data_IF_173434030619
#
_entry.id   IF_173434030619
#
_cell.length_a   1.000
_cell.length_b   1.000
_cell.length_c   1.000
_cell.angle_alpha   90.00
_cell.angle_beta   90.00
_cell.angle_gamma   90.00
#
_symmetry.space_group_name_H-M   'P 1'
#
loop_
_entity.id
_entity.type
_entity.pdbx_description
1 polymer ?
#
# COMPACT_ATOMS: atom_id res chain seq x y z
N UNK A 1 -31.72 -29.90 -30.84
CA UNK A 1 -33.07 -29.63 -30.85
C UNK A 1 -33.97 -30.82 -30.68
N UNK A 2 -34.52 -30.15 -29.33
CA UNK A 2 -35.20 -31.15 -28.92
C UNK A 2 -36.74 -31.67 -29.64
N UNK A 3 -37.21 -32.46 -29.18
CA UNK A 3 -38.49 -33.32 -30.35
C UNK A 3 -39.42 -32.33 -30.23
N UNK A 4 -39.86 -31.85 -29.15
CA UNK A 4 -41.55 -31.03 -28.86
C UNK A 4 -40.59 -29.51 -29.03
N UNK A 5 -39.81 -29.39 -28.64
CA UNK A 5 -39.66 -27.84 -29.43
C UNK A 5 -39.50 -27.43 -30.83
N UNK A 6 -39.40 -28.68 -31.54
CA UNK A 6 -39.17 -28.53 -33.11
C UNK A 6 -40.89 -28.80 -33.41
N UNK A 7 -41.73 -29.55 -32.91
CA UNK A 7 -43.04 -28.97 -32.69
C UNK A 7 -43.55 -27.69 -32.40
N UNK A 8 -43.06 -27.20 -31.54
CA UNK A 8 -43.09 -25.60 -31.67
C UNK A 8 -43.31 -24.84 -32.45
N UNK A 9 -41.97 -24.78 -33.50
CA UNK A 9 -41.64 -24.39 -34.73
C UNK A 9 -42.66 -24.65 -35.90
N UNK A 10 -42.75 -26.04 -36.26
CA UNK A 10 -43.88 -26.53 -36.64
C UNK A 10 -44.98 -25.72 -36.96
N UNK A 11 -45.57 -25.87 -35.72
CA UNK A 11 -47.11 -25.03 -35.10
C UNK A 11 -46.58 -23.48 -35.36
N UNK A 12 -45.55 -22.82 -35.89
CA UNK A 12 -45.63 -21.54 -36.12
C UNK A 12 -45.81 -20.99 -34.39
N UNK A 13 -45.35 -21.42 -32.91
CA UNK A 13 -45.57 -20.70 -32.06
C UNK A 13 -44.33 -20.44 -31.47
N UNK A 14 -43.37 -20.54 -31.52
CA UNK A 14 -42.08 -20.47 -31.76
C UNK A 14 -41.08 -20.04 -33.02
N UNK A 15 -40.11 -19.21 -33.36
CA UNK A 15 -39.02 -19.23 -34.28
C UNK A 15 -37.98 -19.96 -34.32
N UNK A 16 -37.89 -20.65 -35.29
CA UNK A 16 -36.40 -21.17 -35.92
C UNK A 16 -35.17 -20.77 -34.59
N UNK A 17 -35.21 -19.56 -34.54
CA UNK A 17 -33.98 -18.02 -33.82
C UNK A 17 -34.21 -18.83 -32.14
N UNK A 18 -35.87 -18.25 -31.82
CA UNK A 18 -36.23 -18.43 -30.29
C UNK A 18 -35.87 -20.02 -29.95
N UNK A 19 -36.55 -21.03 -30.30
CA UNK A 19 -36.27 -22.24 -30.18
C UNK A 19 -34.28 -22.45 -30.26
N UNK A 20 -33.69 -22.03 -30.93
CA UNK A 20 -32.40 -21.92 -30.51
C UNK A 20 -31.88 -21.20 -28.74
N UNK A 21 -32.86 -20.09 -28.80
CA UNK A 21 -32.21 -19.69 -27.16
C UNK A 21 -32.99 -19.97 -26.45
N UNK A 22 -34.10 -21.09 -26.52
CA UNK A 22 -34.60 -22.01 -25.48
C UNK A 22 -34.16 -22.72 -24.99
N UNK A 23 -33.43 -23.78 -26.05
CA UNK A 23 -32.26 -24.97 -25.98
C UNK A 23 -31.22 -24.58 -25.08
N UNK A 24 -30.96 -23.21 -25.26
CA UNK A 24 -29.48 -22.77 -23.77
C UNK A 24 -30.52 -22.63 -22.64
N UNK A 25 -31.60 -22.37 -22.54
CA UNK A 25 -32.37 -22.00 -21.14
C UNK A 25 -32.94 -23.93 -20.76
N UNK A 26 -32.74 -24.93 -20.68
CA UNK A 26 -32.95 -26.15 -20.05
C UNK A 26 -33.16 -25.70 -18.90
N UNK A 27 -33.78 -27.21 -18.28
CA UNK A 27 -34.01 -27.19 -16.61
C UNK A 27 -32.83 -27.64 -15.91
N UNK A 28 -32.71 -26.24 -15.05
CA UNK A 28 -31.48 -26.31 -14.13
C UNK A 28 -30.92 -25.45 -14.88
N UNK A 29 -30.89 -24.70 -16.21
CA UNK A 29 -29.89 -23.68 -16.38
C UNK A 29 -30.18 -22.21 -15.39
N UNK A 30 -28.98 -21.32 -15.27
CA UNK A 30 -29.58 -19.75 -14.74
C UNK A 30 -29.60 -19.15 -15.64
N UNK A 31 -30.66 -18.22 -15.39
CA UNK A 31 -30.65 -17.31 -16.86
C UNK A 31 -31.46 -15.88 -15.66
N UNK A 32 -30.96 -14.72 -16.50
CA UNK A 32 -31.35 -13.16 -16.11
C UNK A 32 -32.53 -12.81 -16.78
N UNK A 33 -33.20 -11.97 -16.44
CA UNK A 33 -34.60 -11.01 -16.61
C UNK A 33 -34.04 -9.74 -16.47
N UNK A 34 -34.54 -9.02 -17.14
CA UNK A 34 -34.16 -7.62 -17.56
C UNK A 34 -34.92 -6.50 -15.81
N UNK A 35 -36.46 -7.40 -15.54
CA UNK A 35 -37.04 -6.63 -14.83
C UNK A 35 -37.40 -7.57 -14.15
N UNK A 36 -36.78 -9.05 -14.19
CA UNK A 36 -36.90 -9.84 -12.70
C UNK A 36 -36.01 -10.10 -11.95
N UNK A 37 -34.68 -10.04 -12.74
CA UNK A 37 -33.44 -10.18 -12.08
C UNK A 37 -33.34 -11.85 -12.28
N UNK A 38 -32.01 -12.44 -11.51
CA UNK A 38 -31.43 -13.45 -11.65
C UNK A 38 -32.61 -14.72 -11.21
N UNK A 39 -32.88 -15.61 -11.91
CA UNK A 39 -33.94 -16.77 -11.79
C UNK A 39 -32.71 -18.27 -12.04
N UNK A 40 -33.82 -19.39 -12.30
CA UNK A 40 -33.00 -21.00 -12.30
C UNK A 40 -34.24 -21.33 -12.98
N UNK A 41 -34.13 -21.96 -14.07
CA UNK A 41 -35.43 -22.78 -14.88
C UNK A 41 -35.75 -23.85 -14.20
N UNK A 42 -36.95 -23.98 -13.41
CA UNK A 42 -37.18 -25.32 -12.61
C UNK A 42 -37.35 -26.17 -13.83
N UNK A 43 -38.05 -26.02 -15.01
CA UNK A 43 -39.27 -27.20 -15.80
C UNK A 43 -39.70 -26.56 -17.08
N UNK A 44 -39.46 -27.49 -18.08
CA UNK A 44 -39.98 -26.97 -19.40
C UNK A 44 -41.17 -27.33 -19.59
N UNK A 45 -42.18 -26.92 -19.90
CA UNK A 45 -43.51 -27.28 -19.97
C UNK A 45 -44.27 -27.17 -21.46
N UNK A 46 -43.27 -27.73 -22.61
CA UNK A 46 -43.38 -27.24 -24.00
C UNK A 46 -44.94 -27.80 -24.54
N UNK A 47 -45.51 -28.57 -23.90
CA UNK A 47 -46.78 -29.35 -24.56
C UNK A 47 -47.80 -28.15 -24.28
N UNK A 48 -47.46 -27.28 -22.53
CA UNK A 48 -48.34 -26.10 -22.76
C UNK A 48 -47.40 -24.94 -23.06
N UNK A 49 -46.75 -24.84 -23.65
CA UNK A 49 -46.45 -23.90 -24.59
C UNK A 49 -45.65 -22.78 -23.44
N UNK A 50 -44.99 -23.36 -22.35
CA UNK A 50 -44.54 -22.19 -21.15
C UNK A 50 -43.17 -22.98 -20.60
N UNK A 51 -42.26 -22.11 -19.94
CA UNK A 51 -41.24 -22.60 -19.24
C UNK A 51 -41.30 -21.63 -17.90
N UNK A 52 -40.80 -22.67 -16.97
CA UNK A 52 -41.15 -22.16 -15.52
C UNK A 52 -39.91 -22.11 -15.09
N UNK A 53 -39.83 -21.01 -14.12
CA UNK A 53 -38.76 -20.33 -13.75
C UNK A 53 -38.99 -20.02 -12.18
N UNK A 54 -37.49 -20.21 -11.76
CA UNK A 54 -37.82 -19.90 -9.89
C UNK A 54 -36.82 -18.33 -9.82
N UNK A 55 -37.40 -17.34 -9.97
CA UNK A 55 -36.49 -16.42 -9.45
C UNK A 55 -36.59 -15.67 -8.25
N UNK A 56 -35.87 -14.54 -8.12
CA UNK A 56 -35.21 -14.80 -6.91
C UNK A 56 -36.89 -13.95 -5.42
N UNK A 57 -37.39 -13.65 -6.47
CA UNK A 57 -38.60 -13.05 -5.78
C UNK A 57 -39.89 -13.10 -5.86
N UNK A 58 -39.79 -14.54 -6.83
CA UNK A 58 -40.92 -15.14 -7.77
C UNK A 58 -40.73 -16.15 -8.12
N UNK A 59 -41.29 -17.19 -7.02
CA UNK A 59 -41.08 -18.79 -7.27
C UNK A 59 -41.78 -18.91 -8.38
N UNK A 60 -41.77 -20.26 -9.29
CA UNK A 60 -42.31 -20.80 -10.02
C UNK A 60 -43.50 -20.12 -10.81
N UNK A 61 -42.22 -19.20 -11.25
CA UNK A 61 -43.37 -18.25 -12.69
C UNK A 61 -43.09 -18.93 -14.02
N UNK A 62 -44.69 -19.20 -14.16
CA UNK A 62 -44.67 -20.00 -15.32
C UNK A 62 -44.96 -18.29 -16.64
N UNK A 63 -43.95 -18.58 -17.67
CA UNK A 63 -44.24 -17.45 -19.22
C UNK A 63 -44.33 -18.61 -20.48
N UNK A 64 -44.35 -17.57 -21.31
CA UNK A 64 -44.54 -18.45 -22.83
C UNK A 64 -43.06 -18.62 -23.51
N UNK A 65 -43.25 -19.84 -23.86
CA UNK A 65 -41.96 -20.30 -24.18
C UNK A 65 -41.03 -18.79 -25.02
N UNK A 66 -42.08 -18.56 -26.38
CA UNK A 66 -41.16 -17.15 -27.29
C UNK A 66 -40.81 -16.26 -26.44
N UNK A 67 -41.72 -15.86 -25.44
CA UNK A 67 -41.33 -14.44 -24.55
C UNK A 67 -40.27 -14.70 -23.16
N UNK A 68 -40.06 -16.02 -23.25
CA UNK A 68 -38.84 -16.56 -22.42
C UNK A 68 -37.44 -16.61 -23.06
N UNK A 69 -37.75 -16.28 -24.64
CA UNK A 69 -36.18 -16.91 -25.84
C UNK A 69 -35.98 -14.96 -25.78
N UNK A 70 -36.99 -14.28 -25.80
CA UNK A 70 -36.55 -13.02 -26.21
C UNK A 70 -36.14 -12.43 -25.09
N UNK A 71 -36.63 -12.20 -23.54
CA UNK A 71 -36.36 -11.45 -22.67
C UNK A 71 -35.28 -12.37 -21.20
N UNK A 72 -34.68 -13.58 -21.89
CA UNK A 72 -33.96 -14.27 -20.68
C UNK A 72 -32.24 -14.29 -21.31
N UNK A 73 -31.32 -14.16 -20.24
CA UNK A 73 -30.04 -14.30 -21.24
C UNK A 73 -29.95 -15.60 -20.31
N UNK A 74 -29.55 -16.37 -21.02
CA UNK A 74 -28.61 -18.02 -19.82
C UNK A 74 -27.45 -17.28 -19.90
N UNK A 75 -26.98 -17.95 -18.30
CA UNK A 75 -25.92 -17.55 -17.90
C UNK A 75 -25.05 -19.18 -17.45
N UNK A 76 -23.69 -19.19 -18.09
CA UNK A 76 -23.34 -19.98 -17.57
C UNK A 76 -22.70 -20.05 -16.44
N UNK A 77 -22.57 -21.40 -15.99
CA UNK A 77 -22.67 -22.28 -14.79
C UNK A 77 -21.21 -20.96 -14.04
N UNK A 78 -19.95 -20.84 -14.76
CA UNK A 78 -19.03 -19.79 -14.27
C UNK A 78 -19.06 -18.44 -13.95
N UNK A 79 -20.31 -18.26 -14.46
CA UNK A 79 -20.82 -16.25 -14.25
C UNK A 79 -20.93 -16.04 -12.61
N UNK A 80 -20.90 -14.97 -12.23
CA UNK A 80 -20.80 -15.14 -10.75
C UNK A 80 -21.96 -15.05 -9.69
N UNK A 81 -22.79 -15.00 -10.69
CA UNK A 81 -24.18 -14.80 -9.77
C UNK A 81 -25.03 -16.61 -10.11
N UNK A 82 -24.45 -17.22 -10.72
CA UNK A 82 -24.52 -18.73 -10.67
C UNK A 82 -23.86 -19.25 -9.99
N UNK A 83 -22.96 -18.83 -9.49
CA UNK A 83 -21.67 -19.91 -8.61
C UNK A 83 -22.14 -19.16 -7.38
N UNK A 84 -22.86 -17.77 -6.76
CA UNK A 84 -23.19 -17.14 -5.68
C UNK A 84 -24.42 -18.44 -5.41
N UNK A 85 -25.55 -18.43 -6.45
CA UNK A 85 -26.64 -19.26 -5.73
C UNK A 85 -26.49 -20.83 -6.03
N UNK A 86 -25.61 -21.38 -6.26
CA UNK A 86 -25.57 -22.94 -6.18
C UNK A 86 -24.32 -23.23 -5.07
N UNK A 87 -23.26 -22.11 -4.14
CA UNK A 87 -22.54 -22.67 -3.28
C UNK A 87 -21.72 -20.77 -2.68
N UNK A 88 -22.88 -20.18 -2.19
CA UNK A 88 -23.46 -18.88 -1.18
C UNK A 88 -21.71 -19.48 0.13
N UNK A 89 -21.98 -20.45 0.71
CA UNK A 89 -20.34 -20.63 1.11
C UNK A 89 -19.18 -20.11 1.10
N UNK A 90 -18.94 -20.68 -0.39
CA UNK A 90 -17.53 -20.56 -0.81
C UNK A 90 -17.03 -19.01 -1.10
N UNK A 91 -18.33 -18.90 -1.89
CA UNK A 91 -18.22 -17.18 -2.49
C UNK A 91 -18.17 -16.25 -1.14
N UNK A 92 -18.79 -16.70 0.19
CA UNK A 92 -18.36 -15.68 1.01
C UNK A 92 -16.98 -16.46 2.02
N UNK A 93 -16.27 -17.36 1.55
CA UNK A 93 -14.69 -17.54 1.76
C UNK A 93 -13.90 -17.34 1.10
N UNK A 94 -14.14 -17.20 -0.44
CA UNK A 94 -13.16 -16.48 -1.19
C UNK A 94 -13.21 -15.04 -1.16
N UNK A 95 -14.46 -14.37 -0.84
CA UNK A 95 -14.62 -12.94 -0.32
C UNK A 95 -13.38 -12.66 1.22
N UNK A 96 -13.64 -13.33 1.59
CA UNK A 96 -12.58 -13.24 3.23
C UNK A 96 -10.79 -13.56 2.61
N UNK A 97 -11.06 -14.62 1.87
CA UNK A 97 -9.74 -15.09 1.39
C UNK A 97 -8.93 -14.42 0.44
N UNK A 98 -9.89 -14.06 -0.56
CA UNK A 98 -8.99 -13.58 -2.08
C UNK A 98 -9.96 -12.63 -2.41
N UNK A 99 -10.18 -11.56 -2.01
CA UNK A 99 -11.12 -10.67 -2.68
C UNK A 99 -11.16 -9.72 -3.86
N UNK A 100 -9.64 -10.03 -4.26
CA UNK A 100 -8.97 -9.78 -6.13
C UNK A 100 -9.85 -10.51 -6.72
N UNK A 101 -10.26 -11.56 -6.13
CA UNK A 101 -10.43 -12.90 -6.85
C UNK A 101 -12.12 -12.59 -7.42
N UNK A 102 -13.18 -12.35 -6.58
CA UNK A 102 -14.08 -12.01 -6.29
C UNK A 102 -14.29 -11.06 -7.52
N UNK A 103 -13.72 -10.06 -6.82
CA UNK A 103 -13.99 -8.71 -8.03
C UNK A 103 -13.88 -9.01 -9.60
N UNK A 104 -12.53 -9.92 -10.05
CA UNK A 104 -12.21 -10.20 -11.46
C UNK A 104 -13.60 -10.87 -11.88
N UNK A 105 -14.04 -12.01 -11.05
CA UNK A 105 -14.77 -13.20 -11.05
C UNK A 105 -16.34 -11.96 -11.68
N UNK A 106 -16.44 -11.18 -10.85
CA UNK A 106 -17.55 -10.05 -11.21
C UNK A 106 -17.78 -9.15 -12.35
N UNK A 107 -16.28 -8.58 -12.61
CA UNK A 107 -15.73 -7.98 -13.46
C UNK A 107 -16.13 -8.73 -15.23
N UNK A 108 -15.86 -9.92 -15.07
CA UNK A 108 -15.95 -10.74 -15.84
C UNK A 108 -17.03 -10.96 -16.46
N UNK A 109 -17.78 -11.44 -15.19
CA UNK A 109 -19.46 -11.42 -15.30
C UNK A 109 -20.07 -10.27 -15.93
N UNK A 110 -19.96 -9.34 -15.84
CA UNK A 110 -20.35 -7.74 -15.81
C UNK A 110 -19.55 -7.46 -17.79
N UNK A 111 -18.75 -8.12 -18.34
CA UNK A 111 -18.76 -7.86 -19.50
C UNK A 111 -17.30 -6.65 -19.93
N UNK A 112 -16.02 -6.86 -18.58
CA UNK A 112 -15.47 -6.61 -18.13
C UNK A 112 -15.22 -4.99 -18.12
N UNK A 113 -15.91 -4.44 -17.05
CA UNK A 113 -15.95 -3.56 -16.82
C UNK A 113 -16.85 -3.60 -15.15
N UNK A 114 -16.89 -2.66 -14.74
CA UNK A 114 -17.86 -2.36 -13.38
C UNK A 114 -17.29 -1.37 -12.64
N UNK A 115 -18.57 -0.89 -12.38
CA UNK A 115 -18.57 0.26 -10.88
C UNK A 115 -18.89 0.05 -9.57
N UNK A 116 -18.04 0.36 -8.89
CA UNK A 116 -18.06 -0.56 -6.96
C UNK A 116 -19.71 -0.31 -6.53
N UNK A 117 -20.51 0.65 -6.83
CA UNK A 117 -21.65 0.45 -7.06
C UNK A 117 -22.32 -0.97 -7.68
N UNK A 118 -21.87 -1.40 -8.82
CA UNK A 118 -22.58 -2.26 -9.39
C UNK A 118 -21.96 -3.93 -8.97
N UNK A 119 -20.35 -3.76 -7.82
CA UNK A 119 -20.09 -5.15 -7.48
C UNK A 119 -20.79 -4.87 -6.52
N UNK A 120 -21.20 -3.59 -5.83
CA UNK A 120 -22.07 -3.87 -4.38
C UNK A 120 -23.48 -4.27 -4.87
N UNK A 121 -23.93 -3.95 -5.57
CA UNK A 121 -25.11 -4.71 -5.72
C UNK A 121 -24.96 -6.46 -5.80
N UNK A 122 -24.39 -7.13 -6.03
CA UNK A 122 -24.01 -8.51 -6.02
C UNK A 122 -23.81 -8.96 -4.86
N UNK A 123 -23.07 -8.08 -3.89
CA UNK A 123 -22.67 -8.77 -3.22
C UNK A 123 -23.01 -8.26 -1.41
N UNK A 124 -23.56 -7.36 -1.64
CA UNK A 124 -24.90 -6.56 -0.28
C UNK A 124 -26.08 -7.66 -0.09
N UNK A 125 -25.91 -7.77 0.72
CA UNK A 125 -27.55 -8.73 0.93
C UNK A 125 -27.12 -10.09 1.47
N UNK A 126 -26.41 -10.65 0.52
CA UNK A 126 -26.54 -11.80 0.70
C UNK A 126 -24.66 -12.45 1.01
N UNK A 127 -23.75 -11.72 0.88
CA UNK A 127 -22.36 -11.99 1.48
C UNK A 127 -21.86 -11.07 2.39
N UNK A 128 -22.16 -9.52 2.40
CA UNK A 128 -22.07 -8.75 3.40
C UNK A 128 -23.39 -7.60 3.74
N UNK A 129 -23.23 -7.22 5.14
CA UNK A 129 -23.72 -6.11 4.96
C UNK A 129 -23.47 -5.05 4.85
N UNK A 130 -24.58 -3.85 4.23
CA UNK A 130 -23.55 -2.34 4.11
C UNK A 130 -22.93 -1.80 4.79
N UNK A 131 -22.40 -2.08 6.10
CA UNK A 131 -21.34 -1.55 7.23
C UNK A 131 -20.51 -2.12 6.73
N UNK A 132 -20.41 -3.94 6.40
CA UNK A 132 -18.93 -4.60 6.49
C UNK A 132 -18.65 -4.40 4.72
N UNK A 133 -19.65 -4.32 3.87
CA UNK A 133 -19.29 -3.80 2.57
C UNK A 133 -18.30 -2.80 2.48
N UNK A 134 -18.88 -1.56 3.02
CA UNK A 134 -17.98 0.17 3.13
C UNK A 134 -16.87 -0.45 3.46
N UNK A 135 -16.21 -1.33 4.67
CA UNK A 135 -15.28 -1.63 5.06
C UNK A 135 -14.14 -2.43 4.28
N UNK A 136 -14.32 -3.59 3.95
CA UNK A 136 -13.96 -4.69 2.76
C UNK A 136 -13.71 -3.95 1.61
N UNK A 137 -14.19 -3.04 1.16
CA UNK A 137 -14.50 -2.80 -0.51
C UNK A 137 -13.21 -1.90 -0.22
N UNK A 138 -13.06 -0.66 0.88
CA UNK A 138 -12.08 0.31 1.13
C UNK A 138 -10.41 -0.88 1.28
N UNK A 139 -10.60 -1.69 1.65
CA UNK A 139 -9.09 -3.05 1.85
C UNK A 139 -8.79 -2.96 0.66
N UNK A 140 -10.16 -3.71 -0.01
CA UNK A 140 -10.13 -4.17 -1.48
C UNK A 140 -9.66 -3.46 -2.66
N UNK A 141 -10.29 -1.74 -2.81
CA UNK A 141 -9.55 -1.04 -3.43
C UNK A 141 -8.01 -1.09 -3.28
N UNK A 142 -7.09 -0.77 -1.89
CA UNK A 142 -5.80 -0.88 -1.99
C UNK A 142 -5.18 -2.28 -2.47
N UNK A 143 -5.68 -3.57 -2.32
CA UNK A 143 -5.07 -4.76 -2.85
C UNK A 143 -5.36 -4.86 -4.73
N UNK A 144 -6.89 -3.92 -4.99
CA UNK A 144 -7.06 -3.97 -6.59
C UNK A 144 -5.80 -3.05 -7.16
N UNK A 145 -5.66 -1.88 -6.34
CA UNK A 145 -4.60 -1.31 -6.94
C UNK A 145 -3.08 -1.75 -7.06
N UNK A 146 -2.67 -2.97 -5.65
CA UNK A 146 -1.56 -3.50 -5.36
C UNK A 146 -1.55 -4.67 -6.24
N UNK A 147 -2.31 -4.90 -6.88
CA UNK A 147 -2.15 -6.24 -7.87
C UNK A 147 -1.58 -5.87 -9.68
N UNK A 148 -1.76 -4.30 -9.60
CA UNK A 148 -1.22 -3.80 -10.60
C UNK A 148 -2.04 -5.13 -12.63
N UNK A 149 -3.58 -5.80 -11.73
CA UNK A 149 -3.98 -5.97 -12.52
C UNK A 149 -5.42 -5.50 -13.70
N UNK A 150 -5.92 -4.29 -12.59
CA UNK A 150 -6.71 -3.43 -12.59
C UNK A 150 -6.51 -1.99 -12.86
N UNK A 151 -7.37 -0.90 -13.58
CA UNK A 151 -7.40 -0.03 -13.99
C UNK A 151 -8.37 0.35 -12.62
N UNK A 152 -7.99 1.27 -11.76
CA UNK A 152 -8.74 1.72 -10.49
C UNK A 152 -8.91 2.83 -10.19
N UNK A 153 -9.95 3.70 -10.71
CA UNK A 153 -10.20 5.01 -11.23
C UNK A 153 -10.20 5.65 -9.81
N UNK A 154 -9.70 6.94 -9.82
CA UNK A 154 -9.55 7.98 -8.62
C UNK A 154 -11.41 8.53 -7.96
N UNK A 155 -12.32 8.58 -9.14
CA UNK A 155 -13.58 8.28 -8.95
C UNK A 155 -14.96 7.76 -8.57
N UNK A 156 -15.05 7.54 -7.14
CA UNK A 156 -16.19 6.00 -6.81
C UNK A 156 -17.32 5.33 -8.32
N UNK A 157 -17.50 7.01 -9.00
CA UNK A 157 -18.53 6.71 -10.04
C UNK A 157 -17.58 6.12 -11.24
N UNK A 158 -16.62 5.68 -11.70
CA UNK A 158 -16.41 5.52 -13.11
C UNK A 158 -16.01 3.91 -12.69
N UNK A 159 -15.71 3.27 -13.70
CA UNK A 159 -15.35 1.85 -14.12
C UNK A 159 -14.14 1.81 -13.75
N UNK A 160 -14.11 0.42 -12.40
CA UNK A 160 -12.97 -0.24 -13.11
C UNK A 160 -12.88 -1.42 -13.67
N UNK A 161 -11.76 -1.84 -14.73
CA UNK A 161 -11.75 -2.21 -15.86
C UNK A 161 -10.52 -2.83 -15.53
N UNK A 162 -10.79 -4.60 -16.06
CA UNK A 162 -9.37 -5.44 -16.43
C UNK A 162 -8.48 -4.96 -17.06
N UNK A 163 -7.17 -4.74 -17.02
CA UNK A 163 -6.57 -4.09 -17.82
C UNK A 163 -6.41 -5.22 -19.10
N UNK A 164 -6.43 -4.89 -20.71
CA UNK A 164 -6.42 -5.33 -21.73
C UNK A 164 -5.33 -5.93 -22.09
N UNK A 165 -4.71 -6.58 -22.87
CA UNK A 165 -3.13 -6.56 -23.27
C UNK A 165 -3.05 -5.45 -23.79
N UNK A 166 -3.63 -4.69 -24.25
CA UNK A 166 -3.32 -3.35 -24.65
C UNK A 166 -2.97 -2.56 -24.02
N UNK A 167 -3.53 -2.21 -22.81
CA UNK A 167 -3.10 -0.69 -22.13
C UNK A 167 -1.92 -1.79 -21.35
N UNK A 168 -0.62 -1.00 -21.54
CA UNK A 168 1.03 -1.17 -20.52
C UNK A 168 0.23 -0.30 -19.14
N UNK A 169 0.77 -1.04 -17.94
CA UNK A 169 0.45 -0.67 -16.90
C UNK A 169 1.82 0.37 -16.60
N UNK A 170 3.10 0.14 -17.20
CA UNK A 170 3.96 0.42 -17.21
C UNK A 170 4.05 1.66 -17.92
N UNK A 171 2.96 2.25 -18.87
CA UNK A 171 2.89 3.11 -19.74
C UNK A 171 2.37 4.25 -18.66
N UNK A 172 0.88 3.59 -17.96
CA UNK A 172 0.50 4.66 -17.06
C UNK A 172 1.11 5.01 -16.00
N UNK A 173 1.93 4.24 -15.44
CA UNK A 173 3.06 4.71 -14.40
C UNK A 173 3.98 5.77 -14.82
N UNK A 174 4.09 5.94 -16.09
CA UNK A 174 4.83 6.73 -16.46
C UNK A 174 4.18 8.28 -16.63
N UNK A 175 2.89 7.85 -17.65
CA UNK A 175 2.28 9.17 -17.67
C UNK A 175 1.46 9.64 -16.05
N UNK A 176 1.16 9.01 -15.11
CA UNK A 176 1.26 9.45 -13.83
C UNK A 176 2.61 10.01 -13.66
N UNK A 177 4.15 9.70 -13.45
CA UNK A 177 5.27 10.64 -13.08
C UNK A 177 5.18 11.52 -13.82
N UNK A 178 5.17 11.28 -15.26
CA UNK A 178 5.03 13.06 -15.87
C UNK A 178 4.12 14.05 -16.27
N UNK A 179 2.32 13.71 -15.23
CA UNK A 179 1.89 14.66 -14.54
C UNK A 179 2.17 15.25 -13.21
N UNK A 180 2.84 14.62 -12.63
CA UNK A 180 3.57 14.70 -11.05
C UNK A 180 4.39 16.39 -10.98
N UNK A 181 3.78 17.10 -11.05
CA UNK A 181 4.19 18.67 -10.90
C UNK A 181 5.50 18.71 -9.45
N UNK A 182 4.49 18.42 -8.10
CA UNK A 182 5.10 17.96 -7.05
C UNK A 182 6.33 17.43 -6.71
N UNK A 183 7.19 17.54 -5.90
CA UNK A 183 8.36 16.77 -5.74
C UNK A 183 7.48 15.82 -5.12
N UNK A 184 6.84 15.56 -3.83
CA UNK A 184 6.51 14.60 -3.01
C UNK A 184 5.69 13.91 -4.35
N UNK A 185 4.87 14.40 -5.21
CA UNK A 185 4.03 13.10 -5.86
C UNK A 185 4.88 12.60 -6.55
N UNK A 186 5.95 13.27 -7.60
CA UNK A 186 6.65 12.66 -8.39
C UNK A 186 7.74 10.89 -7.75
N UNK A 187 8.08 11.57 -6.09
CA UNK A 187 8.57 10.90 -5.27
C UNK A 187 7.50 9.96 -4.57
N UNK A 188 6.26 9.87 -4.60
CA UNK A 188 5.45 8.76 -5.14
C UNK A 188 4.96 7.77 -6.01
N UNK A 189 5.32 8.31 -7.49
CA UNK A 189 5.08 8.24 -8.81
C UNK A 189 6.42 7.09 -8.78
N UNK A 190 7.37 7.59 -8.56
CA UNK A 190 8.89 6.58 -8.53
C UNK A 190 8.62 5.55 -7.88
N UNK A 191 8.27 5.80 -6.69
CA UNK A 191 8.40 4.39 -5.57
C UNK A 191 7.41 3.09 -6.34
N UNK A 192 6.03 3.89 -7.33
CA UNK A 192 4.89 2.99 -7.84
C UNK A 192 6.08 2.33 -8.78
N UNK A 193 6.48 3.26 -9.61
CA UNK A 193 7.43 2.60 -10.98
C UNK A 193 8.36 1.43 -10.41
N UNK A 194 9.07 1.73 -8.94
CA UNK A 194 10.05 1.07 -8.21
C UNK A 194 9.33 -0.57 -8.24
N UNK A 195 7.88 -0.22 -7.31
CA UNK A 195 7.03 -1.50 -7.09
C UNK A 195 7.05 -2.41 -8.40
N UNK A 196 6.73 -1.71 -9.51
CA UNK A 196 6.03 -2.81 -10.26
C UNK A 196 7.04 -3.02 -11.64
N UNK A 197 8.23 -2.81 -11.57
CA UNK A 197 9.18 -2.86 -11.97
C UNK A 197 9.44 -4.36 -13.30
N UNK A 198 8.98 -4.94 -12.48
CA UNK A 198 9.18 -6.15 -13.70
C UNK A 198 7.84 -6.24 -15.00
N UNK A 199 6.74 -5.22 -14.43
CA UNK A 199 5.95 -4.97 -15.95
C UNK A 199 6.17 -4.21 -16.95
N UNK A 200 7.75 -3.70 -16.98
CA UNK A 200 8.79 -2.83 -17.53
C UNK A 200 9.03 -3.83 -18.41
N UNK A 201 8.77 -4.07 -19.54
CA UNK A 201 9.25 -4.63 -20.87
C UNK A 201 10.47 -4.60 -21.32
N UNK A 202 10.63 -3.29 -21.36
CA UNK A 202 12.06 -1.98 -21.87
C UNK A 202 11.79 -0.63 -21.00
N UNK A 203 12.77 -1.15 -19.82
CA UNK A 203 13.20 -0.74 -18.95
C UNK A 203 13.99 0.47 -19.43
N UNK A 204 14.22 0.88 -20.37
CA UNK A 204 15.00 2.37 -20.72
C UNK A 204 14.30 3.31 -21.39
N UNK A 205 12.94 3.01 -21.46
CA UNK A 205 12.05 3.77 -21.31
C UNK A 205 12.09 4.72 -20.20
N UNK A 206 12.14 4.19 -18.91
CA UNK A 206 12.74 4.94 -17.61
C UNK A 206 13.63 6.22 -17.84
N UNK A 207 14.70 5.87 -18.54
CA UNK A 207 15.91 7.05 -18.38
C UNK A 207 15.53 8.51 -18.91
N UNK A 208 14.12 8.92 -19.32
CA UNK A 208 13.70 10.00 -18.86
C UNK A 208 13.28 10.40 -17.56
N UNK A 209 12.18 9.07 -16.70
CA UNK A 209 12.01 9.57 -15.50
C UNK A 209 13.32 9.91 -14.17
N UNK A 210 14.26 8.89 -14.71
CA UNK A 210 15.98 9.42 -13.95
C UNK A 210 16.35 10.49 -13.79
N UNK A 211 16.58 11.32 -15.38
CA UNK A 211 16.98 12.61 -15.52
C UNK A 211 15.85 13.86 -14.82
N UNK A 212 14.67 13.43 -14.90
CA UNK A 212 13.53 14.07 -14.34
C UNK A 212 13.85 14.32 -12.56
N UNK A 213 13.69 13.25 -12.37
CA UNK A 213 14.05 12.65 -10.65
C UNK A 213 15.27 13.95 -10.17
N UNK A 214 16.62 13.57 -10.97
CA UNK A 214 18.07 14.31 -10.60
C UNK A 214 17.92 15.83 -11.10
N UNK A 215 17.00 16.18 -12.06
CA UNK A 215 16.71 17.83 -12.17
C UNK A 215 16.05 17.97 -11.09
N UNK A 216 15.16 17.65 -10.55
CA UNK A 216 14.34 17.80 -9.72
C UNK A 216 14.69 17.91 -7.80
N UNK A 217 16.04 16.74 -7.58
CA UNK A 217 16.98 16.95 -6.28
C UNK A 217 17.40 18.38 -6.43
N UNK A 218 18.47 18.56 -7.25
CA UNK A 218 18.76 19.54 -7.56
C UNK A 218 18.14 20.67 -7.62
N UNK A 219 17.09 21.33 -7.93
CA UNK A 219 16.56 22.03 -8.03
C UNK A 219 15.67 22.37 -6.24
N UNK A 220 15.27 20.88 -5.85
CA UNK A 220 14.84 21.63 -4.71
C UNK A 220 16.09 21.27 -3.19
N UNK A 221 17.47 21.13 -3.63
CA UNK A 221 18.08 20.79 -2.61
C UNK A 221 18.61 22.12 -1.62
N UNK A 222 18.36 23.32 -1.94
CA UNK A 222 19.24 24.69 -1.61
C UNK A 222 17.51 24.65 -0.04
N UNK A 223 16.15 24.22 -0.55
CA UNK A 223 15.13 25.16 0.23
C UNK A 223 14.96 23.83 0.86
N UNK A 224 14.63 22.42 0.15
CA UNK A 224 14.32 21.36 1.15
C UNK A 224 14.66 20.39 0.51
N UNK A 225 16.20 20.04 1.45
CA UNK A 225 16.92 19.20 0.87
C UNK A 225 16.54 17.55 2.05
N UNK A 226 15.37 17.74 2.21
CA UNK A 226 14.75 16.67 2.59
C UNK A 226 13.96 16.06 1.29
N UNK A 227 13.43 16.88 0.32
CA UNK A 227 12.95 16.52 -0.80
C UNK A 227 14.17 15.65 -1.59
N UNK A 228 15.70 16.52 -1.99
CA UNK A 228 16.42 15.74 -2.16
C UNK A 228 16.88 14.93 -1.83
N UNK A 229 16.77 14.69 -0.72
CA UNK A 229 17.45 12.88 -0.37
C UNK A 229 15.96 12.06 -0.92
N UNK A 230 14.95 12.12 -0.70
CA UNK A 230 13.93 11.31 -0.64
C UNK A 230 14.04 11.03 -2.54
N UNK A 231 14.28 12.20 -2.89
CA UNK A 231 14.20 11.55 -4.52
C UNK A 231 15.63 11.09 -5.19
N UNK A 232 16.70 11.21 -4.41
CA UNK A 232 17.65 10.59 -4.62
C UNK A 232 17.53 8.78 -4.35
N UNK A 233 16.82 8.77 -3.09
CA UNK A 233 16.18 7.33 -2.65
C UNK A 233 15.65 6.78 -3.42
N UNK A 234 14.27 7.40 -3.95
CA UNK A 234 13.84 7.09 -4.86
C UNK A 234 14.56 6.53 -6.42
N UNK A 235 15.23 7.44 -6.95
CA UNK A 235 16.20 7.16 -7.94
C UNK A 235 17.20 6.28 -7.85
N UNK A 236 18.03 5.41 -6.71
CA UNK A 236 18.80 5.13 -6.73
C UNK A 236 18.02 3.02 -5.98
N UNK A 237 16.82 3.62 -5.78
CA UNK A 237 15.93 1.99 -5.73
C UNK A 237 15.61 1.78 -7.22
N UNK A 238 15.51 2.66 -7.87
CA UNK A 238 15.03 2.16 -9.44
C UNK A 238 16.31 1.54 -10.08
N UNK A 239 17.52 2.38 -9.98
CA UNK A 239 19.07 2.13 -10.46
C UNK A 239 19.20 0.19 -9.79
N UNK A 240 18.76 0.16 -8.89
CA UNK A 240 19.17 -0.99 -8.03
C UNK A 240 17.86 -1.99 -8.89
N UNK A 241 16.96 -2.10 -8.73
CA UNK A 241 15.84 -2.54 -9.61
C UNK A 241 16.10 -3.01 -11.21
N UNK A 242 16.64 -1.50 -11.78
CA UNK A 242 16.56 -1.93 -13.10
C UNK A 242 18.08 -1.72 -13.30
N UNK A 243 18.69 -2.38 -13.36
CA UNK A 243 20.33 -2.09 -14.31
C UNK A 243 20.50 -1.91 -14.98
N UNK A 244 19.66 -1.84 -16.04
CA UNK A 244 20.19 -1.04 -17.26
C UNK A 244 19.60 0.23 -17.61
N UNK A 245 19.74 1.03 -16.28
CA UNK A 245 18.95 2.33 -16.09
C UNK A 245 20.33 2.92 -15.88
N UNK A 246 20.64 4.17 -16.09
CA UNK A 246 22.27 4.53 -15.86
C UNK A 246 21.80 6.46 -15.00
N UNK A 247 22.30 7.03 -14.46
CA UNK A 247 22.30 8.27 -13.56
C UNK A 247 23.04 9.28 -14.81
N UNK A 248 22.26 10.33 -14.66
CA UNK A 248 22.53 10.92 -16.11
C UNK A 248 23.66 12.73 -14.91
N UNK A 249 23.72 12.34 -13.80
CA UNK A 249 24.22 12.94 -13.32
C UNK A 249 24.98 12.37 -11.90
N UNK A 250 26.59 11.69 -12.42
CA UNK A 250 27.46 11.77 -11.66
C UNK A 250 27.82 11.95 -10.27
N UNK A 251 27.84 13.60 -10.37
CA UNK A 251 27.85 13.95 -9.11
C UNK A 251 26.70 13.95 -7.90
N UNK A 252 26.01 13.32 -8.12
CA UNK A 252 23.96 13.46 -7.64
C UNK A 252 24.42 12.34 -6.92
N UNK A 253 25.01 12.10 -5.54
CA UNK A 253 25.14 10.34 -4.84
C UNK A 253 24.40 11.03 -3.59
N UNK A 254 24.04 10.09 -3.41
CA UNK A 254 23.76 10.43 -1.36
C UNK A 254 25.20 10.83 -0.73
N UNK A 255 25.96 10.21 -1.04
CA UNK A 255 27.14 10.51 -0.22
C UNK A 255 27.82 12.24 -0.70
N UNK A 256 27.40 12.89 -1.59
CA UNK A 256 27.89 14.22 -2.03
C UNK A 256 26.81 14.86 -1.36
N UNK A 257 25.27 14.55 -1.59
CA UNK A 257 24.43 15.39 -0.61
C UNK A 257 24.93 15.12 1.17
N UNK A 258 25.25 14.09 1.52
CA UNK A 258 25.31 14.33 2.84
C UNK A 258 26.97 14.93 3.09
N UNK A 259 27.73 15.30 2.02
CA UNK A 259 28.99 16.14 2.11
C UNK A 259 28.02 17.28 2.15
N UNK A 260 27.28 18.12 1.46
CA UNK A 260 26.90 19.34 1.61
C UNK A 260 26.05 19.89 2.11
N UNK A 261 25.20 18.61 2.53
CA UNK A 261 24.17 19.22 3.63
C UNK A 261 24.68 18.93 5.19
N UNK A 262 25.99 18.56 5.29
CA UNK A 262 26.67 18.21 6.62
C UNK A 262 25.91 18.94 7.63
N UNK A 263 26.05 20.40 7.63
CA UNK A 263 25.58 21.58 8.43
C UNK A 263 24.29 20.81 8.72
N UNK A 264 23.37 20.82 7.85
CA UNK A 264 21.88 20.84 8.53
C UNK A 264 21.41 19.44 8.33
N UNK A 265 22.14 18.25 8.23
CA UNK A 265 21.71 17.22 8.83
C UNK A 265 20.61 16.53 9.82
N UNK A 266 20.98 17.59 11.16
CA UNK A 266 19.90 17.28 12.33
C UNK A 266 18.89 17.60 11.94
N UNK A 267 18.74 19.13 10.64
CA UNK A 267 16.99 19.69 10.63
C UNK A 267 16.55 18.65 9.74
N UNK A 268 17.21 17.82 8.31
CA UNK A 268 16.80 17.40 7.83
C UNK A 268 16.63 15.87 8.16
N UNK A 269 17.47 14.77 8.90
CA UNK A 269 16.50 13.64 9.32
C UNK A 269 15.35 13.25 9.89
N UNK A 270 14.86 14.03 10.84
CA UNK A 270 13.89 14.06 11.28
C UNK A 270 12.24 13.97 10.50
N UNK A 271 12.63 14.77 9.39
CA UNK A 271 11.74 14.99 8.00
C UNK A 271 11.92 13.62 7.39
N UNK A 272 12.38 12.48 7.42
CA UNK A 272 12.90 11.42 6.76
C UNK A 272 12.03 10.03 7.41
N UNK A 273 11.50 9.47 6.88
CA UNK A 273 11.24 8.15 7.24
C UNK A 273 12.65 7.39 8.28
N UNK A 274 12.40 6.81 8.93
CA UNK A 274 12.84 6.05 9.59
C UNK A 274 14.03 5.09 9.33
N UNK A 275 13.62 4.33 7.87
CA UNK A 275 14.05 3.74 7.37
C UNK A 275 15.53 4.33 5.94
N UNK A 276 15.15 5.42 5.82
CA UNK A 276 15.62 6.31 5.09
C UNK A 276 16.86 7.11 6.10
N UNK A 277 15.99 7.60 7.05
CA UNK A 277 17.20 7.98 8.16
C UNK A 277 18.52 6.99 8.66
N UNK A 278 17.91 5.67 8.94
CA UNK A 278 18.82 5.05 8.98
C UNK A 278 20.09 4.83 7.60
N UNK A 279 19.61 4.69 6.37
CA UNK A 279 20.69 4.75 5.61
C UNK A 279 21.34 5.89 5.30
N UNK A 280 21.08 7.35 5.35
CA UNK A 280 21.61 8.38 5.87
C UNK A 280 23.14 8.01 6.96
N UNK A 281 22.59 8.09 8.19
CA UNK A 281 23.43 7.44 9.21
C UNK A 281 24.65 6.41 8.91
N UNK A 282 24.05 5.61 8.04
CA UNK A 282 25.16 4.55 7.55
C UNK A 282 25.86 4.70 6.44
N UNK A 283 25.77 5.57 5.95
CA UNK A 283 26.58 6.03 4.90
C UNK A 283 27.53 7.43 4.99
N UNK A 284 27.40 7.94 6.36
CA UNK A 284 28.27 8.98 7.03
C UNK A 284 29.63 8.45 6.83
N UNK A 285 30.06 7.39 7.62
CA UNK A 285 31.77 6.79 7.40
C UNK A 285 32.33 6.87 6.18
N UNK A 286 31.99 6.60 5.10
CA UNK A 286 31.80 6.73 3.59
C UNK A 286 31.72 7.98 3.27
N UNK A 287 31.02 8.78 3.39
CA UNK A 287 30.50 9.88 2.93
C UNK A 287 31.55 11.11 3.33
N UNK A 288 31.81 11.14 4.65
CA UNK A 288 32.95 12.51 5.10
C UNK A 288 33.83 11.96 5.04
N UNK A 289 34.36 10.70 5.28
CA UNK A 289 36.09 10.67 5.56
C UNK A 289 36.22 10.55 7.14
N UNK A 290 37.02 10.78 7.57
CA UNK A 290 37.56 11.61 9.11
C UNK A 290 36.92 11.96 9.74
N UNK A 291 36.00 13.00 8.95
CA UNK A 291 35.37 13.84 9.84
C UNK A 291 33.81 13.09 10.09
N UNK A 292 33.98 12.43 9.91
CA UNK A 292 32.30 11.44 10.12
C UNK A 292 32.02 11.66 11.66
N UNK A 293 33.31 11.09 12.04
CA UNK A 293 33.10 10.86 13.66
C UNK A 293 32.37 12.74 14.10
N UNK A 294 33.23 13.36 14.47
CA UNK A 294 32.82 14.75 14.40
C UNK A 294 31.86 15.14 13.95
N UNK A 295 31.03 14.51 12.60
CA UNK A 295 29.34 15.09 12.64
C UNK A 295 28.71 13.92 13.27
N UNK A 296 28.77 12.58 13.66
CA UNK A 296 28.26 11.76 14.38
C UNK A 296 27.98 12.44 15.30
N UNK A 297 28.84 12.61 16.23
CA UNK A 297 28.90 13.54 17.80
C UNK A 297 28.20 14.49 18.04
N UNK A 298 28.05 15.70 17.09
CA UNK A 298 26.69 16.43 16.76
C UNK A 298 25.70 16.01 16.71
N UNK A 299 25.50 15.22 15.67
CA UNK A 299 24.02 14.69 15.90
C UNK A 299 23.82 14.33 16.89
N UNK A 300 24.65 13.22 17.76
CA UNK A 300 24.01 12.57 18.92
C UNK A 300 23.50 13.44 20.27
N UNK A 301 24.02 15.28 20.02
CA UNK A 301 23.99 16.36 20.85
C UNK A 301 22.64 17.01 20.40
N UNK A 302 22.36 17.20 19.14
CA UNK A 302 21.09 17.53 18.49
C UNK A 302 20.45 17.12 17.83
N UNK A 303 20.56 16.27 18.56
CA UNK A 303 19.06 15.16 17.04
C UNK A 303 17.92 14.30 18.19
N UNK A 304 16.91 13.87 17.37
CA UNK A 304 15.80 12.58 18.14
C UNK A 304 16.06 11.89 18.43
N UNK A 305 15.82 11.27 19.77
CA UNK A 305 16.06 9.77 20.59
C UNK A 305 16.78 8.26 19.12
N UNK A 306 15.73 8.74 18.15
CA UNK A 306 16.16 7.56 17.07
C UNK A 306 17.43 8.08 16.20
N UNK A 307 17.94 8.83 16.41
CA UNK A 307 18.90 9.22 15.70
C UNK A 307 20.32 8.95 16.62
N UNK A 308 20.17 8.99 17.98
CA UNK A 308 21.07 8.93 19.04
C UNK A 308 21.06 7.17 19.10
N UNK A 309 20.41 6.82 19.32
CA UNK A 309 20.14 5.13 19.13
C UNK A 309 20.80 4.18 17.80
N UNK A 310 20.51 5.11 16.51
CA UNK A 310 20.98 4.55 15.18
C UNK A 310 22.76 4.98 15.20
N UNK A 311 23.37 6.03 15.83
CA UNK A 311 24.49 6.74 15.89
C UNK A 311 25.17 5.69 17.06
N UNK A 312 24.64 5.50 17.87
CA UNK A 312 25.24 4.81 19.18
C UNK A 312 25.65 3.52 18.65
N UNK A 313 24.83 2.71 17.87
CA UNK A 313 24.93 1.68 17.07
C UNK A 313 26.26 1.36 15.78
N UNK A 314 25.71 2.53 15.30
CA UNK A 314 26.91 2.92 14.08
C UNK A 314 28.39 2.82 15.01
N UNK A 315 28.48 3.49 15.66
CA UNK A 315 30.11 4.08 17.04
C UNK A 315 30.46 3.04 16.99
N UNK A 316 29.81 1.71 17.57
CA UNK A 316 29.61 0.75 18.50
C UNK A 316 30.41 -0.41 17.23
N UNK A 317 29.72 -0.36 16.60
CA UNK A 317 29.99 -1.42 14.97
C UNK A 317 31.13 -1.01 14.14
N UNK A 318 31.42 0.14 14.32
CA UNK A 318 32.88 1.16 13.97
C UNK A 318 34.07 0.65 14.67
N UNK A 319 33.96 0.22 16.00
CA UNK A 319 34.26 0.02 16.98
C UNK A 319 35.12 1.32 17.72
N UNK A 320 34.13 2.33 17.67
CA UNK A 320 34.42 3.49 18.22
C UNK A 320 33.71 3.24 19.51
N UNK A 321 33.51 2.61 20.33
CA UNK A 321 32.88 2.50 21.68
C UNK A 321 33.26 3.08 22.68
N UNK A 322 34.59 2.72 22.68
CA UNK A 322 35.49 4.32 23.49
C UNK A 322 35.34 5.11 23.96
N UNK A 323 35.59 6.05 22.23
CA UNK A 323 35.33 7.38 22.16
C UNK A 323 33.51 7.61 22.32
N UNK A 324 32.42 6.76 22.05
CA UNK A 324 31.35 7.19 22.21
C UNK A 324 31.46 7.58 24.27
N UNK A 325 32.08 6.41 24.76
CA UNK A 325 31.83 6.36 26.04
C UNK A 325 32.27 7.75 27.02
N UNK A 326 33.73 7.94 26.47
CA UNK A 326 34.42 9.05 26.50
C UNK A 326 33.66 10.41 26.63
N UNK A 327 32.48 10.40 25.61
CA UNK A 327 31.59 11.05 25.45
C UNK A 327 30.33 11.22 26.08
N UNK A 328 30.01 10.38 26.64
CA UNK A 328 28.99 9.89 27.22
C UNK A 328 29.21 10.49 28.50
N UNK A 329 30.56 10.26 29.20
CA UNK A 329 31.50 10.50 30.95
C UNK A 329 31.16 11.64 30.76
N UNK A 330 31.48 12.38 29.97
CA UNK A 330 31.89 13.93 29.64
C UNK A 330 30.43 15.08 29.70
N UNK A 331 29.75 14.15 28.86
CA UNK A 331 28.44 15.03 29.08
C UNK A 331 27.55 14.85 30.04
N UNK A 332 27.62 13.24 30.60
CA UNK A 332 27.01 13.32 32.41
C UNK A 332 27.67 14.41 33.26
N UNK A 333 29.46 14.11 33.37
CA UNK A 333 30.09 14.59 34.42
C UNK A 333 30.06 16.46 34.24
N UNK A 334 29.46 17.04 32.78
CA UNK A 334 29.70 18.44 32.45
C UNK A 334 28.14 18.79 32.60
N UNK A 335 27.24 17.89 33.33
CA UNK A 335 25.44 17.93 33.03
C UNK A 335 24.98 18.77 31.66
N UNK A 336 25.51 18.40 30.15
CA UNK A 336 25.40 18.83 28.93
C UNK A 336 24.59 17.72 28.14
N UNK A 337 24.12 17.00 28.51
CA UNK A 337 23.81 15.48 27.97
C UNK A 337 22.54 16.18 27.40
N UNK A 338 21.75 15.66 26.38
CA UNK A 338 20.74 15.74 25.97
C UNK A 338 19.68 14.86 26.48
N UNK A 339 18.16 14.98 26.92
CA UNK A 339 17.19 14.21 27.62
C UNK A 339 17.27 12.75 26.42
N UNK A 340 16.84 13.14 25.58
CA UNK A 340 17.06 11.74 24.25
C UNK A 340 18.48 11.03 24.70
N UNK A 341 19.67 11.68 24.85
CA UNK A 341 20.97 10.94 24.72
C UNK A 341 20.81 10.16 25.78
N UNK A 342 19.89 10.19 27.22
CA UNK A 342 19.92 9.97 28.93
C UNK A 342 19.07 9.10 28.72
N UNK A 343 17.92 9.06 28.14
CA UNK A 343 16.80 8.28 27.96
C UNK A 343 17.11 7.16 27.19
N UNK A 344 18.11 7.34 26.45
CA UNK A 344 18.72 6.13 25.36
C UNK A 344 20.00 5.37 26.75
N UNK A 345 20.20 6.00 26.86
CA UNK A 345 21.77 5.59 27.93
C UNK A 345 20.94 4.53 29.08
N UNK A 346 20.03 5.14 29.83
CA UNK A 346 18.87 4.57 30.93
C UNK A 346 18.26 3.31 30.60
N UNK A 347 18.18 3.25 28.65
CA UNK A 347 17.14 2.17 28.01
C UNK A 347 18.61 1.13 27.71
N UNK A 348 19.88 1.26 27.82
CA UNK A 348 20.98 0.10 27.21
C UNK A 348 21.75 0.18 28.48
N UNK A 349 20.74 0.54 29.74
CA UNK A 349 22.00 -0.10 31.14
C UNK A 349 22.61 -1.06 31.03
N UNK A 350 22.16 -2.36 30.82
CA UNK A 350 23.18 -3.21 31.13
C UNK A 350 24.48 -3.66 29.76
N UNK A 351 24.00 -2.68 28.83
CA UNK A 351 25.46 -2.58 27.83
C UNK A 351 26.23 -1.52 28.51
N UNK A 352 26.09 -0.96 29.28
CA UNK A 352 26.61 0.26 29.51
C UNK A 352 26.89 0.76 31.45
N UNK A 353 26.66 -0.51 31.39
CA UNK A 353 27.28 -0.55 33.22
C UNK A 353 27.85 0.79 33.91
N UNK A 354 29.05 0.64 32.66
CA UNK A 354 29.90 1.17 33.69
C UNK A 354 29.69 2.96 33.66
N UNK A 355 28.51 3.30 33.21
CA UNK A 355 28.37 4.83 32.86
C UNK A 355 27.20 4.99 33.86
N UNK A 356 26.50 4.23 34.48
CA UNK A 356 24.96 3.98 35.73
C UNK A 356 25.74 4.40 36.66
N UNK A 357 26.47 5.85 37.31
CA UNK A 357 26.64 6.51 38.03
C UNK A 357 25.91 6.96 39.34
N UNK A 358 26.01 7.75 40.05
CA UNK A 358 25.58 9.05 41.12
C UNK A 358 25.45 10.01 40.07
N UNK A 359 26.39 10.37 39.67
CA UNK A 359 26.58 11.44 38.22
C UNK A 359 25.94 11.55 37.20
N UNK A 360 25.28 10.14 36.50
CA UNK A 360 24.01 10.30 35.60
C UNK A 360 22.98 10.67 36.28
N UNK A 361 22.38 10.32 37.88
CA UNK A 361 21.43 10.80 38.37
C UNK A 361 21.52 12.32 38.27
N UNK A 362 22.58 12.88 39.07
CA UNK A 362 22.76 14.26 38.46
C UNK A 362 21.94 15.00 37.67
N UNK A 363 22.85 14.13 36.37
CA UNK A 363 22.32 15.25 35.14
C UNK A 363 20.95 14.29 34.68
N UNK A 364 20.40 13.48 34.80
CA UNK A 364 18.85 12.90 34.76
C UNK A 364 18.06 14.37 35.51
N UNK A 365 18.80 14.59 36.51
CA UNK A 365 17.94 15.84 37.22
C UNK A 365 17.98 16.87 36.74
N UNK A 366 18.94 17.10 35.90
CA UNK A 366 19.31 18.29 35.26
C UNK A 366 19.00 18.77 34.45
N UNK A 367 18.64 17.97 33.59
CA UNK A 367 18.00 17.59 31.89
C UNK A 367 16.70 18.04 32.56
N UNK A 368 15.96 17.36 33.24
CA UNK A 368 14.59 17.14 33.77
C UNK A 368 14.21 18.81 34.27
N UNK A 369 15.40 19.65 34.77
CA UNK A 369 15.11 21.02 35.55
C UNK A 369 14.77 21.85 34.24
N UNK A 370 16.25 21.54 33.31
CA UNK A 370 16.22 22.14 31.89
C UNK A 370 15.11 21.68 31.09
N UNK A 371 14.36 20.67 31.11
CA UNK A 371 13.36 20.44 30.47
C UNK A 371 11.89 21.15 30.92
N UNK A 372 11.73 21.40 32.47
CA UNK A 372 10.69 22.06 32.96
C UNK A 372 10.95 23.73 32.73
N UNK A 373 11.99 24.34 32.21
CA UNK A 373 11.77 25.64 32.13
C UNK A 373 11.86 25.97 31.14
N UNK A 374 12.04 25.19 29.81
CA UNK A 374 11.85 25.14 27.95
C UNK A 374 10.08 24.79 27.76
N UNK A 375 9.47 23.58 28.70
CA UNK A 375 7.78 23.47 28.35
C UNK A 375 7.06 23.42 28.93
N UNK A 376 6.00 24.08 28.63
CA UNK A 376 4.84 23.93 29.86
C UNK A 376 3.91 22.68 30.03
N UNK A 377 3.92 21.95 30.88
CA UNK A 377 2.97 21.08 31.09
C UNK A 377 3.09 19.73 30.73
N UNK A 378 3.66 18.35 30.28
CA UNK A 378 3.80 17.89 29.73
C UNK A 378 4.99 16.73 30.36
N UNK A 379 5.06 15.88 31.08
CA UNK A 379 5.91 14.93 32.03
C UNK A 379 6.36 14.10 30.77
N UNK A 380 8.07 14.59 30.60
CA UNK A 380 8.91 14.34 29.08
C UNK A 380 8.94 12.77 29.37
N UNK A 381 9.54 12.52 28.26
CA UNK A 381 9.89 10.76 27.81
C UNK A 381 10.51 10.29 28.99
N UNK A 382 11.94 11.54 29.55
CA UNK A 382 12.84 10.87 30.37
C UNK A 382 11.89 11.31 31.71
N UNK A 383 11.39 12.02 31.96
CA UNK A 383 10.43 11.76 33.12
C UNK A 383 9.88 10.30 33.45
N UNK A 384 9.08 10.01 32.32
CA UNK A 384 8.57 8.56 32.40
C UNK A 384 8.94 7.73 32.30
N UNK A 385 10.65 7.33 31.73
CA UNK A 385 11.81 6.44 31.74
C UNK A 385 12.13 6.40 33.03
N UNK A 386 12.29 7.42 33.64
CA UNK A 386 12.99 7.58 35.12
C UNK A 386 12.04 7.71 36.66
N UNK A 387 10.56 7.39 36.34
CA UNK A 387 10.13 7.34 37.27
C UNK A 387 9.61 6.01 37.02
N UNK A 388 9.13 5.72 36.24
CA UNK A 388 8.67 3.97 35.67
C UNK A 388 9.21 3.15 36.19
N UNK A 389 10.88 3.43 36.33
CA UNK A 389 12.41 2.51 36.68
C UNK A 389 12.80 2.73 37.74
N UNK A 390 12.20 1.90 39.10
CA UNK A 390 12.53 2.13 40.42
C UNK A 390 13.94 0.91 40.54
N UNK A 391 14.18 0.02 39.67
CA UNK A 391 15.16 -0.71 39.82
C UNK A 391 16.93 0.61 39.39
N UNK A 392 16.66 1.15 38.48
CA UNK A 392 17.28 2.62 38.01
C UNK A 392 18.16 2.68 39.11
N UNK A 393 17.09 3.79 39.65
CA UNK A 393 16.66 4.50 40.86
C UNK A 393 18.14 3.64 41.75
N UNK A 394 17.54 2.69 42.10
CA UNK A 394 18.86 1.73 42.84
C UNK A 394 20.19 1.61 42.59
N UNK A 395 20.28 1.65 41.35
CA UNK A 395 21.42 1.49 40.41
C UNK A 395 22.29 2.59 40.93
N UNK A 396 21.66 3.48 40.52
CA UNK A 396 22.57 5.02 40.37
C UNK A 396 22.95 5.95 41.95
N UNK A 397 22.37 5.47 42.76
CA UNK A 397 22.25 5.50 44.32
C UNK A 397 23.21 4.53 44.95
#
# INVERSE_FOLDING_TARGET
>A
MDVELQKLVESGKLTSKAAEQVEKLRPGTFCLHKSWGFGRVAEWNLLLNQIVIDFTGKKSHAMQVQYAAENLTSLSPEHFLARKASDLPSIKKLAAEEPVAIVRSIIDSLGGRASAAQIGEWLVGDVFTEAEWKRWWESTKKLLKASGAFSVPAKKTDSIQLRAEGVSHADELIAAFNKACQPKEQITAAEQITKFHQQFKQPEKLQPVIATIENMAVRNQKLHPELAFELIFARDDLLERLPQLHTTHIGLSLSKLILDEEKRLASILPKLSAAKEKKVLQALPFALGDRWMECALKLLQGSHGRVVAQIARILSEAGQRDELRLILERSIHEQSATSEMLTWLCGEREKWSELITPELFGAVLAALERERHAASSRASKLHRAFVEDRQLLGQMC
#
